data_IF_810120347127
#
_entry.id   IF_810120347127
#
_cell.length_a   1.000
_cell.length_b   1.000
_cell.length_c   1.000
_cell.angle_alpha   90.00
_cell.angle_beta   90.00
_cell.angle_gamma   90.00
#
_symmetry.space_group_name_H-M   'P 1'
#
loop_
_entity.id
_entity.type
_entity.pdbx_description
1 polymer ?
#
# COMPACT_ATOMS: atom_id res chain seq x y z
N UNK A 1 3.41 22.16 -20.12
CA UNK A 1 3.57 21.83 -18.37
C UNK A 1 3.06 21.08 -18.32
N UNK A 2 1.62 20.52 -18.77
CA UNK A 2 0.74 19.63 -18.88
C UNK A 2 0.78 18.54 -19.39
N UNK A 3 1.54 18.40 -20.19
CA UNK A 3 2.12 16.92 -21.19
C UNK A 3 3.47 15.63 -20.15
N UNK A 4 3.57 16.60 -19.07
CA UNK A 4 4.39 15.90 -18.41
C UNK A 4 3.99 14.25 -17.19
N UNK A 5 2.93 15.17 -17.20
CA UNK A 5 2.21 14.41 -15.58
C UNK A 5 1.69 13.04 -15.92
N UNK A 6 1.08 13.00 -17.28
CA UNK A 6 0.39 12.08 -17.91
C UNK A 6 1.50 10.65 -17.81
N UNK A 7 2.38 10.68 -18.41
CA UNK A 7 3.04 9.68 -18.61
C UNK A 7 3.87 8.60 -17.60
N UNK A 8 3.39 8.78 -16.24
CA UNK A 8 3.76 8.18 -15.11
C UNK A 8 2.84 7.10 -14.72
N UNK A 9 1.48 7.38 -15.29
CA UNK A 9 0.57 6.60 -14.63
C UNK A 9 -0.01 5.32 -15.64
N UNK A 10 1.12 5.31 -16.76
CA UNK A 10 0.56 3.99 -17.87
C UNK A 10 2.10 2.95 -17.95
N UNK A 11 2.48 2.09 -17.23
CA UNK A 11 3.31 1.75 -17.61
C UNK A 11 3.45 -0.03 -16.62
N UNK A 12 2.11 -0.27 -15.92
CA UNK A 12 1.04 -1.33 -15.72
C UNK A 12 -0.32 -1.84 -17.03
N UNK A 13 0.27 -2.20 -18.04
CA UNK A 13 -0.86 -2.64 -18.70
C UNK A 13 -1.19 -3.64 -18.18
N UNK A 14 -2.86 -3.04 -17.78
CA UNK A 14 -4.37 -3.77 -17.51
C UNK A 14 -4.96 -3.41 -16.15
N UNK A 15 -4.17 -2.62 -14.84
CA UNK A 15 -4.91 -2.45 -13.66
C UNK A 15 -4.57 -1.06 -13.51
N UNK A 16 -6.17 -0.61 -13.33
CA UNK A 16 -6.72 0.71 -12.56
C UNK A 16 -6.40 1.01 -10.88
N UNK A 17 -5.60 1.83 -10.64
CA UNK A 17 -5.23 2.03 -9.20
C UNK A 17 -5.91 2.98 -8.76
N UNK A 18 -7.11 3.13 -7.80
CA UNK A 18 -8.24 4.12 -7.03
C UNK A 18 -7.41 4.85 -5.80
N UNK A 19 -7.31 5.31 -5.25
CA UNK A 19 -7.41 6.08 -3.68
C UNK A 19 -8.86 5.53 -3.04
N UNK A 20 -8.94 5.01 -2.09
CA UNK A 20 -10.20 4.87 -1.69
C UNK A 20 -10.66 6.32 -1.47
N UNK A 21 -10.16 7.21 -0.56
CA UNK A 21 -10.88 8.13 0.04
C UNK A 21 -11.32 9.31 -1.32
N UNK A 22 -10.77 9.20 -2.64
CA UNK A 22 -10.99 9.93 -3.53
C UNK A 22 -12.33 9.74 -4.28
N UNK A 23 -12.70 7.91 -4.17
CA UNK A 23 -13.66 6.85 -4.33
C UNK A 23 -14.77 7.40 -3.78
N UNK A 24 -14.86 7.71 -2.18
CA UNK A 24 -15.18 8.03 -1.53
C UNK A 24 -16.12 9.26 -1.42
N UNK A 25 -15.25 10.05 -1.73
CA UNK A 25 -15.69 11.31 -2.28
C UNK A 25 -16.18 11.53 -3.76
N UNK A 26 -15.63 10.54 -4.17
CA UNK A 26 -16.67 10.79 -5.80
C UNK A 26 -18.15 9.91 -5.77
N UNK A 27 -18.50 8.87 -5.10
CA UNK A 27 -19.90 8.37 -5.68
C UNK A 27 -20.00 8.07 -4.21
N UNK A 28 -19.74 8.38 -2.73
CA UNK A 28 -20.43 7.98 -1.74
C UNK A 28 -19.80 6.83 -0.53
N UNK A 29 -19.93 6.83 0.91
CA UNK A 29 -19.51 6.16 1.49
C UNK A 29 -20.36 5.14 1.27
N UNK A 30 -21.63 5.08 0.87
CA UNK A 30 -22.73 3.23 0.80
C UNK A 30 -22.35 3.17 -0.20
N UNK A 31 -22.01 3.26 -1.53
CA UNK A 31 -21.58 2.72 -2.61
C UNK A 31 -20.38 2.38 -2.95
N UNK A 32 -19.30 2.79 -1.69
CA UNK A 32 -18.13 2.67 -1.80
C UNK A 32 -18.42 1.03 -0.63
N UNK A 33 -19.35 0.95 0.21
CA UNK A 33 -19.18 0.12 1.22
C UNK A 33 -19.78 -1.07 0.87
N UNK A 34 -21.06 -0.92 -0.30
CA UNK A 34 -21.47 -1.86 -0.77
C UNK A 34 -20.42 -2.29 -2.25
N UNK A 35 -19.34 -1.83 -2.61
CA UNK A 35 -18.52 -2.28 -3.87
C UNK A 35 -17.53 -3.10 -2.29
N UNK A 36 -17.27 -2.72 -1.61
CA UNK A 36 -15.91 -3.47 -0.93
C UNK A 36 -16.56 -4.72 0.22
N UNK A 37 -17.70 -4.93 -0.23
CA UNK A 37 -18.37 -6.10 0.62
C UNK A 37 -18.51 -7.04 -0.83
N UNK A 38 -18.04 -7.16 -1.70
CA UNK A 38 -17.37 -8.04 -2.86
C UNK A 38 -16.05 -8.51 -2.72
N UNK A 39 -15.58 -7.69 -1.65
CA UNK A 39 -14.05 -8.59 -1.51
C UNK A 39 -13.78 -10.08 -0.89
N UNK A 40 -13.25 -10.65 -1.05
CA UNK A 40 -13.22 -11.84 -0.36
C UNK A 40 -11.17 -12.32 -0.21
N UNK A 41 -11.15 -12.54 0.85
CA UNK A 41 -10.14 -12.91 1.23
C UNK A 41 -9.70 -14.32 1.83
N UNK A 42 -10.47 -15.75 1.72
CA UNK A 42 -10.12 -16.59 2.70
C UNK A 42 -8.95 -17.15 3.13
N UNK A 43 -7.65 -16.52 2.70
CA UNK A 43 -6.29 -17.06 3.04
C UNK A 43 -5.66 -16.35 4.49
N UNK A 44 -6.75 -14.84 4.66
CA UNK A 44 -6.37 -14.16 5.78
C UNK A 44 -7.62 -13.23 5.77
N UNK A 45 -8.35 -13.57 7.22
CA UNK A 45 -9.61 -12.92 7.54
C UNK A 45 -9.04 -11.56 7.87
N UNK A 46 -7.99 -11.05 8.30
CA UNK A 46 -7.92 -9.37 8.46
C UNK A 46 -7.82 -8.84 7.51
N UNK A 47 -6.83 -9.06 6.68
CA UNK A 47 -6.89 -8.38 5.06
C UNK A 47 -8.33 -8.47 4.70
N UNK A 48 -9.35 -9.04 4.77
CA UNK A 48 -10.82 -9.19 4.50
C UNK A 48 -11.47 -8.26 5.34
N UNK A 49 -11.41 -8.62 6.66
CA UNK A 49 -11.91 -7.30 7.37
C UNK A 49 -11.62 -6.11 7.14
N UNK A 50 -10.27 -5.58 7.08
CA UNK A 50 -9.31 -4.39 6.88
C UNK A 50 -10.69 -3.69 5.71
N UNK A 51 -10.36 -4.50 5.06
CA UNK A 51 -10.88 -3.73 3.86
C UNK A 51 -12.14 -3.11 3.67
N UNK A 52 -13.06 -4.55 4.15
CA UNK A 52 -14.60 -3.95 4.40
C UNK A 52 -14.94 -3.19 5.59
N UNK A 53 -14.46 -3.19 6.51
CA UNK A 53 -14.98 -2.49 7.79
C UNK A 53 -14.23 -1.56 8.19
N UNK A 54 -12.94 -1.50 8.51
CA UNK A 54 -12.11 -0.31 8.50
C UNK A 54 -11.56 0.63 7.30
N UNK A 55 -11.08 0.09 6.58
CA UNK A 55 -10.39 1.26 5.73
C UNK A 55 -10.95 2.21 5.27
N UNK A 56 -12.24 2.66 5.24
CA UNK A 56 -12.80 3.90 4.74
C UNK A 56 -12.41 4.85 6.11
N UNK A 57 -12.69 4.62 7.11
CA UNK A 57 -12.41 5.07 8.76
C UNK A 57 -11.00 5.59 8.82
N UNK A 58 -9.85 4.75 8.40
CA UNK A 58 -8.55 4.81 8.47
C UNK A 58 -7.73 5.41 6.78
N UNK A 59 -8.79 5.72 6.11
CA UNK A 59 -8.51 7.04 5.14
C UNK A 59 -9.02 7.96 5.63
N UNK A 60 -10.00 7.89 6.45
CA UNK A 60 -10.64 9.49 7.03
C UNK A 60 -10.06 10.29 7.96
N UNK A 61 -9.27 9.33 8.58
CA UNK A 61 -8.33 9.39 10.01
C UNK A 61 -6.85 10.30 9.42
N UNK A 62 -6.82 9.17 8.42
CA UNK A 62 -5.42 9.72 7.83
C UNK A 62 -4.20 8.76 8.21
N UNK A 63 -4.76 7.15 8.85
CA UNK A 63 -3.88 6.56 9.28
C UNK A 63 -3.62 5.78 8.60
N UNK A 64 -4.21 5.70 7.74
CA UNK A 64 -3.47 4.41 6.26
C UNK A 64 -4.19 5.11 5.41
N UNK A 65 -3.44 4.57 3.72
CA UNK A 65 -4.39 5.04 2.44
C UNK A 65 -4.25 4.04 1.65
N UNK A 66 -5.71 3.61 1.56
CA UNK A 66 -5.80 2.29 0.77
C UNK A 66 -5.89 2.54 -0.68
N UNK A 67 -5.50 2.19 -1.68
CA UNK A 67 -5.45 2.09 -3.10
C UNK A 67 -6.15 0.68 -4.11
N UNK A 68 -7.06 0.54 -4.20
CA UNK A 68 -8.10 -0.41 -5.05
C UNK A 68 -7.71 -0.77 -6.21
N UNK A 69 -7.32 -1.61 -6.50
CA UNK A 69 -6.63 -2.29 -7.88
C UNK A 69 -8.17 -2.98 -8.77
N UNK A 70 -8.27 -2.11 -10.11
CA UNK A 70 -9.12 -3.28 -10.42
C UNK A 70 -8.74 -3.36 -12.05
N UNK A 71 -8.85 -4.32 -12.34
CA UNK A 71 -8.92 -5.10 -13.68
C UNK A 71 -9.88 -5.20 -14.47
N UNK A 72 -10.09 -5.19 -15.85
CA UNK A 72 -11.05 -5.19 -16.71
C UNK A 72 -11.37 -6.57 -16.86
N UNK A 73 -12.11 -7.79 -16.54
CA UNK A 73 -12.91 -8.66 -16.76
C UNK A 73 -14.30 -8.65 -17.09
N UNK A 74 -14.45 -9.43 -18.06
CA UNK A 74 -15.75 -9.52 -19.06
C UNK A 74 -16.14 -8.54 -19.38
N UNK A 75 -15.63 -7.36 -19.90
CA UNK A 75 -15.95 -5.82 -20.27
C UNK A 75 -16.32 -4.92 -19.01
N UNK A 76 -16.24 -5.22 -17.75
CA UNK A 76 -16.13 -4.63 -16.70
C UNK A 76 -14.97 -4.61 -15.58
N UNK A 77 -15.06 -3.41 -15.49
CA UNK A 77 -13.93 -3.57 -13.99
C UNK A 77 -14.28 -3.80 -13.18
N UNK A 78 -13.50 -4.80 -12.56
CA UNK A 78 -13.74 -5.52 -11.09
C UNK A 78 -12.58 -5.58 -10.16
N UNK A 79 -13.09 -5.20 -9.21
CA UNK A 79 -11.97 -5.01 -7.71
C UNK A 79 -10.94 -6.27 -7.64
N UNK A 80 -9.74 -6.28 -8.22
CA UNK A 80 -8.85 -7.13 -8.40
C UNK A 80 -7.96 -7.54 -7.01
N UNK A 81 -7.72 -6.84 -6.39
CA UNK A 81 -6.76 -6.37 -4.96
C UNK A 81 -7.25 -4.80 -4.15
N UNK A 82 -6.15 -4.72 -3.16
CA UNK A 82 -5.56 -3.61 -2.62
C UNK A 82 -4.43 -3.64 -1.84
N UNK A 83 -4.05 -2.51 -1.70
CA UNK A 83 -2.85 -2.74 -0.50
C UNK A 83 -3.35 -1.26 -0.16
N UNK A 84 -2.54 -0.87 1.11
CA UNK A 84 -2.89 0.03 1.90
C UNK A 84 -1.43 0.54 2.71
N UNK A 85 -1.09 1.72 2.37
CA UNK A 85 0.22 2.44 3.30
C UNK A 85 -0.22 2.84 4.24
N UNK A 86 0.62 2.96 5.06
CA UNK A 86 0.68 4.11 6.32
C UNK A 86 2.14 4.59 6.74
N UNK A 87 2.38 5.74 7.08
CA UNK A 87 3.94 6.29 7.50
C UNK A 87 3.85 5.95 9.20
N UNK A 88 4.93 5.59 9.53
CA UNK A 88 5.59 5.04 10.44
C UNK A 88 6.70 5.23 10.71
N UNK A 89 6.94 5.27 12.14
CA UNK A 89 8.25 5.17 12.49
C UNK A 89 9.22 4.09 12.54
N UNK A 90 9.94 3.50 12.34
CA UNK A 90 10.36 1.59 12.23
C UNK A 90 11.98 2.27 13.66
N UNK A 91 12.11 1.37 14.29
CA UNK A 91 13.20 1.36 15.68
C UNK A 91 13.94 -0.09 15.25
N UNK A 92 15.31 0.15 14.93
CA UNK A 92 15.98 -0.73 14.67
C UNK A 92 17.07 -0.80 14.75
N UNK A 93 17.51 -2.22 16.39
CA UNK A 93 18.79 -2.42 17.25
C UNK A 93 19.62 -2.43 16.25
N UNK A 94 20.59 -1.46 16.98
CA UNK A 94 22.16 -1.41 16.44
C UNK A 94 23.05 -2.55 15.84
N UNK A 95 22.41 -3.59 16.96
CA UNK A 95 23.49 -4.66 17.46
C UNK A 95 22.70 -6.07 16.00
N UNK A 96 21.54 -5.20 15.37
CA UNK A 96 21.05 -6.46 14.58
C UNK A 96 21.77 -5.91 12.51
N UNK A 97 21.76 -4.75 12.63
CA UNK A 97 22.12 -3.86 11.40
C UNK A 97 23.57 -3.63 11.41
N UNK A 98 23.90 -4.88 10.40
CA UNK A 98 25.42 -4.93 9.86
C UNK A 98 25.61 -4.53 8.61
N UNK A 99 27.37 -4.58 8.32
CA UNK A 99 27.51 -4.31 6.79
C UNK A 99 27.26 -2.73 6.02
N UNK A 100 26.80 -3.31 5.18
CA UNK A 100 26.03 -2.27 3.58
C UNK A 100 25.17 -1.48 4.50
N UNK A 101 23.92 -2.56 5.05
CA UNK A 101 22.68 -2.13 5.19
C UNK A 101 22.76 -0.70 6.71
N UNK A 102 23.72 -0.90 7.43
CA UNK A 102 24.18 -0.15 8.47
C UNK A 102 24.21 1.36 8.14
N UNK A 103 25.44 1.36 6.90
CA UNK A 103 25.66 2.26 6.28
C UNK A 103 24.55 3.40 5.46
N UNK A 104 23.71 2.54 4.72
CA UNK A 104 22.91 3.04 4.42
C UNK A 104 21.33 3.61 5.33
N UNK A 105 21.15 2.85 6.77
CA UNK A 105 20.65 3.36 7.57
C UNK A 105 21.05 4.77 8.48
N UNK A 106 22.41 4.43 8.45
CA UNK A 106 23.17 5.56 9.16
C UNK A 106 22.82 7.26 7.94
N UNK A 107 22.84 7.10 7.33
CA UNK A 107 22.21 8.55 5.99
C UNK A 107 20.76 8.58 6.37
N UNK A 108 20.24 8.06 7.06
CA UNK A 108 18.82 8.32 6.75
C UNK A 108 17.85 7.85 8.40
N UNK A 109 18.62 7.92 9.04
CA UNK A 109 17.96 6.97 10.31
C UNK A 109 18.39 8.36 11.47
N UNK A 110 17.93 8.61 12.61
CA UNK A 110 18.26 9.66 13.64
C UNK A 110 18.90 7.93 14.79
N UNK A 111 20.25 8.54 15.14
CA UNK A 111 20.58 6.94 16.26
C UNK A 111 20.55 7.64 17.28
N UNK A 112 19.19 6.97 18.39
CA UNK A 112 19.03 6.89 19.72
C UNK A 112 20.41 6.07 20.41
N UNK A 113 21.30 7.18 21.24
CA UNK A 113 22.59 6.60 21.92
C UNK A 113 21.62 5.99 23.29
N UNK A 114 20.71 5.89 23.78
CA UNK A 114 20.21 5.51 25.13
C UNK A 114 19.94 3.98 24.49
N UNK A 115 18.48 4.27 23.64
CA UNK A 115 18.08 2.78 23.22
C UNK A 115 19.12 1.80 22.76
N UNK A 116 20.74 2.68 22.01
CA UNK A 116 21.23 2.11 20.72
C UNK A 116 20.10 1.43 19.78
N UNK A 117 19.46 2.50 19.18
CA UNK A 117 18.73 2.18 17.76
C UNK A 117 18.48 2.87 17.02
N UNK A 118 18.68 2.97 15.66
CA UNK A 118 18.19 3.82 14.80
C UNK A 118 16.76 3.71 14.63
N UNK A 119 16.28 5.08 14.74
CA UNK A 119 15.05 5.69 14.29
C UNK A 119 14.72 6.07 12.89
N UNK A 120 13.96 5.79 11.78
CA UNK A 120 14.07 6.44 10.59
C UNK A 120 12.23 6.39 10.35
N UNK A 121 11.72 7.19 9.27
CA UNK A 121 10.51 7.41 8.86
C UNK A 121 10.75 6.26 7.93
N UNK A 122 9.43 5.85 7.40
CA UNK A 122 9.35 5.10 6.03
C UNK A 122 8.12 5.07 5.68
N UNK A 123 7.33 4.68 4.99
CA UNK A 123 6.12 4.07 4.18
C UNK A 123 6.18 2.53 4.46
N UNK A 124 5.15 2.24 5.57
CA UNK A 124 4.77 0.78 5.38
C UNK A 124 3.66 0.04 4.35
N UNK A 125 4.05 -0.67 4.26
CA UNK A 125 2.69 -1.52 3.28
C UNK A 125 2.65 -2.42 4.35
N UNK A 126 0.95 -1.73 4.82
CA UNK A 126 0.41 -2.12 6.53
C UNK A 126 -0.69 -3.32 5.96
N UNK A 127 -1.11 -3.29 4.55
CA UNK A 127 -2.12 -4.52 4.05
C UNK A 127 -1.88 -4.32 2.45
N UNK A 128 -1.98 -5.68 2.34
CA UNK A 128 -1.90 -6.25 0.56
C UNK A 128 -2.55 -7.47 0.73
N UNK A 129 -3.59 -7.27 -0.06
CA UNK A 129 -5.08 -8.16 -0.25
C UNK A 129 -5.40 -8.44 -2.01
N UNK A 130 -5.50 -9.62 -2.61
CA UNK A 130 -6.12 -10.24 -3.59
C UNK A 130 -7.67 -10.88 -3.46
N UNK A 131 -8.39 -10.67 -3.64
CA UNK A 131 -9.64 -10.46 -4.27
C UNK A 131 -9.51 -11.83 -4.96
N UNK A 132 -10.43 -13.04 -3.66
CA UNK A 132 -10.63 -14.67 -4.16
C UNK A 132 -12.19 -14.23 -4.92
N UNK A 133 -13.16 -13.52 -4.46
CA UNK A 133 -14.29 -13.38 -5.12
C UNK A 133 -14.86 -14.10 -6.70
N UNK A 134 -13.56 -13.65 -7.01
CA UNK A 134 -13.29 -13.74 -8.86
C UNK A 134 -12.12 -14.89 -9.33
N UNK A 135 -12.95 -15.91 -10.01
CA UNK A 135 -11.62 -17.01 -10.22
C UNK A 135 -12.09 -16.77 -12.00
N UNK A 136 -10.63 -17.10 -12.73
CA UNK A 136 -9.38 -17.06 -11.68
C UNK A 136 -8.92 -15.21 -10.78
N UNK A 137 -8.18 -15.89 -10.29
CA UNK A 137 -7.66 -14.46 -9.30
C UNK A 137 -7.27 -13.80 -10.85
N UNK A 138 -7.33 -12.43 -10.64
CA UNK A 138 -7.22 -11.16 -11.45
C UNK A 138 -5.79 -10.46 -11.32
N UNK A 139 -5.14 -10.62 -10.23
CA UNK A 139 -3.99 -10.18 -10.04
C UNK A 139 -3.10 -11.35 -8.93
N UNK A 140 -1.74 -11.40 -9.36
CA UNK A 140 -1.00 -12.09 -8.54
C UNK A 140 -0.28 -11.39 -7.24
N UNK A 141 0.22 -12.24 -6.10
CA UNK A 141 0.46 -11.78 -4.93
C UNK A 141 1.66 -10.77 -5.22
N UNK A 142 2.75 -11.17 -6.19
CA UNK A 142 3.97 -10.32 -7.03
C UNK A 142 3.59 -9.05 -7.35
N UNK A 143 2.33 -8.66 -8.42
CA UNK A 143 2.42 -8.08 -9.35
C UNK A 143 1.29 -7.09 -8.03
N UNK A 144 0.59 -7.48 -7.32
CA UNK A 144 0.03 -6.30 -6.15
C UNK A 144 1.29 -5.79 -5.33
N UNK A 145 2.41 -6.36 -5.10
CA UNK A 145 3.00 -5.87 -4.45
C UNK A 145 4.22 -5.30 -4.79
N UNK A 146 4.71 -4.95 -6.41
CA UNK A 146 5.30 -4.33 -7.28
C UNK A 146 4.20 -2.91 -7.39
N UNK A 147 3.31 -2.70 -7.82
CA UNK A 147 2.60 -1.77 -7.56
C UNK A 147 2.19 -1.20 -6.25
N UNK A 148 2.00 -1.80 -5.17
CA UNK A 148 2.66 -1.30 -4.15
C UNK A 148 4.01 -0.42 -4.09
N UNK A 149 4.79 -1.13 -4.17
CA UNK A 149 6.52 -0.43 -4.20
C UNK A 149 6.69 0.70 -5.47
N UNK A 150 5.64 0.68 -6.34
CA UNK A 150 5.67 1.42 -7.38
C UNK A 150 5.34 2.99 -6.99
N UNK A 151 4.51 2.95 -5.85
CA UNK A 151 3.43 4.07 -5.63
C UNK A 151 4.31 4.03 -4.62
N UNK A 152 5.10 3.72 -3.52
CA UNK A 152 5.87 4.30 -2.30
C UNK A 152 6.59 4.61 -2.96
N UNK A 153 7.54 4.67 -4.15
CA UNK A 153 8.47 5.31 -5.27
C UNK A 153 8.37 6.59 -5.74
N UNK A 154 7.02 6.67 -6.29
CA UNK A 154 6.35 7.64 -6.69
C UNK A 154 6.34 8.92 -5.22
N UNK A 155 5.71 8.23 -4.34
CA UNK A 155 5.53 9.11 -2.87
C UNK A 155 6.99 10.10 -2.63
N UNK A 156 8.30 8.70 -2.70
CA UNK A 156 9.24 8.77 -2.49
C UNK A 156 10.20 10.04 -3.45
N UNK A 157 9.87 9.98 -4.90
CA UNK A 157 10.47 10.91 -5.52
C UNK A 157 9.78 12.69 -4.46
N UNK A 158 8.47 12.92 -4.45
CA UNK A 158 7.88 14.31 -3.66
C UNK A 158 8.70 14.57 -2.46
N UNK A 159 8.69 13.18 -1.46
CA UNK A 159 9.22 13.41 0.07
C UNK A 159 10.60 13.31 0.39
N UNK A 160 10.84 12.49 -0.21
CA UNK A 160 12.35 11.62 -0.31
C UNK A 160 12.35 10.40 0.46
N UNK A 161 13.56 9.96 0.84
CA UNK A 161 13.55 8.70 1.89
C UNK A 161 14.41 7.57 0.70
N UNK A 162 14.43 6.65 1.15
CA UNK A 162 14.88 5.26 0.46
C UNK A 162 14.78 4.08 1.48
N UNK A 163 13.65 3.86 2.41
CA UNK A 163 13.20 2.81 3.18
C UNK A 163 12.25 2.99 2.48
N UNK A 164 11.34 1.27 2.50
CA UNK A 164 9.70 0.97 2.58
C UNK A 164 9.92 -0.49 3.45
N UNK A 165 8.76 -0.89 4.50
CA UNK A 165 9.09 -1.79 5.07
C UNK A 165 7.42 -2.63 4.79
N UNK A 166 7.60 -3.98 4.71
CA UNK A 166 6.62 -4.89 5.26
C UNK A 166 6.39 -5.74 6.33
N UNK A 167 5.43 -5.70 7.62
CA UNK A 167 5.34 -6.76 8.65
C UNK A 167 4.67 -7.79 7.83
N UNK A 168 5.30 -9.35 7.71
CA UNK A 168 5.13 -10.49 7.46
C UNK A 168 5.02 -11.41 8.72
N UNK A 169 3.79 -11.43 9.23
CA UNK A 169 3.54 -12.92 10.34
C UNK A 169 4.41 -13.66 9.62
N UNK A 170 4.62 -14.26 10.96
CA UNK A 170 5.69 -15.41 11.24
C UNK A 170 4.55 -16.89 10.77
#
# INVERSE_FOLDING_TARGET
EKRSRRCLENRMTGFKIVNLKLLVEEIGEEETKTLLSNFSCPLNEDVEEFLRIKAIEFSKQGLAQTHLIFASYRGKLTLAGYFSLANKYITVKSNIVKGKLRQRINRFAVFDQQAKSYCLSAPLIAQLGKNFAVKPSLISGDELLELACEKISTIQLDLGGKFAYLECED
#
